data_IF_959216102064
#
_entry.id   IF_959216102064
#
_cell.length_a   1.000
_cell.length_b   1.000
_cell.length_c   1.000
_cell.angle_alpha   90.00
_cell.angle_beta   90.00
_cell.angle_gamma   90.00
#
_symmetry.space_group_name_H-M   'P 1'
#
loop_
_entity.id
_entity.type
_entity.pdbx_description
1 polymer ?
#
# COMPACT_ATOMS: atom_id res chain seq x y z
N UNK A 1 -9.56 7.53 0.17
CA UNK A 1 -7.89 7.83 0.95
C UNK A 1 -7.12 6.75 -0.13
N UNK A 2 -7.44 5.01 0.45
CA UNK A 2 -7.32 3.48 0.17
C UNK A 2 -6.93 4.06 -1.22
N UNK A 3 -7.23 4.15 -2.24
CA UNK A 3 -7.65 4.29 -3.60
C UNK A 3 -5.96 4.75 -3.91
N UNK A 4 -6.02 5.65 -3.24
CA UNK A 4 -4.70 6.79 -3.37
C UNK A 4 -3.35 6.09 -3.13
N UNK A 5 -3.27 5.31 -1.71
CA UNK A 5 -2.25 4.79 -0.91
C UNK A 5 -2.13 3.91 -2.05
N UNK A 6 -2.95 2.73 -2.56
CA UNK A 6 -2.93 1.68 -3.41
C UNK A 6 -2.56 2.13 -4.82
N UNK A 7 -2.88 2.60 -5.22
CA UNK A 7 -2.56 3.25 -6.67
C UNK A 7 -1.30 3.98 -6.50
N UNK A 8 -0.57 4.33 -5.46
CA UNK A 8 0.57 4.33 -5.06
C UNK A 8 2.05 3.74 -4.90
N UNK A 9 0.97 2.75 -4.32
CA UNK A 9 1.38 1.32 -3.90
C UNK A 9 2.15 0.41 -5.42
N UNK A 10 1.30 0.15 -6.12
CA UNK A 10 1.50 -0.55 -7.11
C UNK A 10 2.65 0.37 -8.09
N UNK A 11 2.00 1.78 -8.10
CA UNK A 11 3.28 2.54 -9.20
C UNK A 11 4.85 2.00 -9.06
N UNK A 12 5.02 2.47 -7.31
CA UNK A 12 6.15 1.62 -6.66
C UNK A 12 6.38 0.12 -7.16
N UNK A 13 5.49 -0.28 -6.96
CA UNK A 13 5.88 -2.30 -7.64
C UNK A 13 6.37 -2.24 -8.60
N UNK A 14 5.62 -1.69 -9.36
CA UNK A 14 6.02 -1.90 -11.00
C UNK A 14 7.01 -0.85 -11.61
N UNK A 15 7.64 -0.14 -10.69
CA UNK A 15 8.64 0.38 -10.44
C UNK A 15 9.89 -0.14 -10.85
N UNK A 16 10.63 0.11 -11.56
CA UNK A 16 12.51 -0.80 -11.63
C UNK A 16 13.29 -1.18 -10.12
N UNK A 17 13.46 -1.98 -10.22
CA UNK A 17 14.03 -2.32 -8.67
C UNK A 17 15.03 -1.21 -8.31
N UNK A 18 16.20 -0.85 -9.03
CA UNK A 18 16.43 0.46 -8.61
C UNK A 18 16.29 1.69 -8.59
N UNK A 19 14.79 1.63 -8.63
CA UNK A 19 13.86 3.07 -8.06
C UNK A 19 14.46 3.61 -6.70
N UNK A 20 14.58 4.89 -6.57
CA UNK A 20 14.39 5.34 -5.21
C UNK A 20 13.24 5.29 -4.50
N UNK A 21 12.22 5.19 -5.08
CA UNK A 21 10.74 4.83 -4.37
C UNK A 21 10.78 3.28 -3.96
N UNK A 22 10.87 2.74 -4.26
CA UNK A 22 11.35 1.39 -4.75
C UNK A 22 12.16 0.41 -3.51
N UNK A 23 13.07 1.29 -3.49
CA UNK A 23 14.32 1.11 -2.19
C UNK A 23 13.87 1.47 -1.22
N UNK A 24 13.73 2.78 -1.48
CA UNK A 24 13.03 3.98 0.46
C UNK A 24 11.83 2.81 0.90
N UNK A 25 11.11 2.55 -0.29
CA UNK A 25 10.46 1.46 0.70
C UNK A 25 10.72 -0.23 0.91
N UNK A 26 11.47 -0.88 0.73
CA UNK A 26 12.69 -1.41 1.12
C UNK A 26 13.14 -1.29 2.37
N UNK A 27 13.84 -0.66 2.52
CA UNK A 27 14.73 0.11 3.56
C UNK A 27 14.33 -0.73 5.10
N UNK A 28 15.05 -1.31 6.07
CA UNK A 28 14.35 -1.60 6.76
C UNK A 28 15.88 -1.45 7.85
N UNK A 29 15.49 0.30 8.59
CA UNK A 29 16.12 0.74 9.61
C UNK A 29 16.35 0.37 10.80
N UNK A 30 17.57 -0.34 10.86
CA UNK A 30 17.66 -1.12 11.99
C UNK A 30 18.08 -0.17 13.37
N UNK A 31 17.66 -1.16 14.51
CA UNK A 31 17.68 0.48 15.43
C UNK A 31 15.95 -0.07 16.71
N UNK A 32 16.31 0.02 18.03
CA UNK A 32 15.13 0.08 18.54
C UNK A 32 14.01 1.17 18.67
N UNK A 33 13.06 1.38 18.36
CA UNK A 33 12.02 2.56 18.14
C UNK A 33 11.64 3.01 19.45
N UNK A 34 11.74 4.22 19.89
CA UNK A 34 11.88 5.08 21.00
C UNK A 34 10.21 4.54 20.94
N UNK A 35 9.33 4.00 22.83
CA UNK A 35 8.74 4.22 23.34
C UNK A 35 7.26 5.20 23.26
N UNK A 36 6.07 5.27 22.85
CA UNK A 36 5.57 6.17 22.20
C UNK A 36 4.07 6.05 21.26
N UNK A 37 3.97 6.84 20.24
CA UNK A 37 3.24 6.60 18.99
C UNK A 37 2.91 5.27 18.73
N UNK A 38 1.27 5.20 17.53
CA UNK A 38 1.46 4.06 16.80
C UNK A 38 2.43 3.36 16.15
N UNK A 39 2.70 1.87 16.16
CA UNK A 39 3.66 1.22 15.63
C UNK A 39 3.30 0.92 13.84
N UNK A 40 2.45 1.34 13.49
CA UNK A 40 1.69 0.97 12.29
C UNK A 40 3.43 1.82 11.25
N UNK A 41 3.62 0.84 11.07
CA UNK A 41 4.69 1.23 9.42
C UNK A 41 3.14 1.15 8.50
N UNK A 42 3.42 2.56 7.46
CA UNK A 42 2.73 2.29 6.07
C UNK A 42 2.24 1.02 5.55
N UNK A 43 3.70 0.36 5.22
CA UNK A 43 3.29 -0.96 4.67
C UNK A 43 2.05 -2.02 5.45
N UNK A 44 2.21 -1.51 6.66
CA UNK A 44 1.24 -2.32 7.45
C UNK A 44 -0.14 -1.95 7.25
N UNK A 45 -0.38 -0.53 7.02
CA UNK A 45 -1.75 0.39 6.06
C UNK A 45 -1.88 0.13 4.97
N UNK A 46 -0.99 0.09 4.14
CA UNK A 46 -1.11 -1.11 2.89
C UNK A 46 -1.99 -2.57 3.17
N UNK A 47 -1.55 -3.46 3.84
CA UNK A 47 -1.62 -4.38 3.97
C UNK A 47 -3.06 -4.52 4.35
N UNK A 48 -3.47 -3.38 5.12
CA UNK A 48 -5.09 -3.69 5.93
C UNK A 48 -5.97 -3.08 4.57
N UNK A 49 -5.44 -2.19 3.86
CA UNK A 49 -6.19 -1.63 2.43
C UNK A 49 -6.54 -2.62 1.45
N UNK A 50 -5.07 -3.26 1.30
CA UNK A 50 -5.32 -4.32 0.18
C UNK A 50 -5.99 -5.79 0.72
N UNK A 51 -6.55 -5.80 1.93
CA UNK A 51 -7.73 -6.51 2.66
C UNK A 51 -8.76 -6.66 2.27
N UNK A 52 -9.23 -5.56 1.88
CA UNK A 52 -10.83 -4.49 1.59
C UNK A 52 -11.26 -4.85 -0.01
N UNK A 53 -10.16 -5.32 -0.93
CA UNK A 53 -10.18 -5.67 -2.25
C UNK A 53 -9.93 -6.99 -2.44
N UNK A 54 -9.30 -7.62 -1.53
CA UNK A 54 -8.80 -9.14 -1.55
C UNK A 54 -7.53 -8.99 -2.60
N UNK A 55 -6.94 -7.92 -2.78
CA UNK A 55 -5.63 -8.13 -3.32
C UNK A 55 -4.62 -8.87 -3.37
N UNK A 56 -3.53 -8.90 -4.24
CA UNK A 56 -2.49 -9.35 -3.80
C UNK A 56 -1.34 -8.80 -4.35
N UNK A 57 0.21 -9.16 -4.40
CA UNK A 57 1.31 -8.11 -4.81
C UNK A 57 1.51 -8.24 -6.04
N UNK A 58 0.96 -9.30 -6.47
CA UNK A 58 0.72 -10.27 -8.13
C UNK A 58 0.05 -9.69 -8.91
N UNK A 59 -0.98 -9.40 -8.21
CA UNK A 59 -2.55 -8.17 -8.76
C UNK A 59 -1.19 -6.62 -9.22
N UNK A 60 -0.63 -6.40 -8.93
CA UNK A 60 -0.13 -5.15 -8.85
C UNK A 60 0.86 -4.78 -10.36
N UNK A 61 1.05 -6.02 -10.64
CA UNK A 61 1.82 -6.10 -11.80
C UNK A 61 0.88 -6.39 -13.02
N UNK A 62 -0.93 -6.77 -12.76
CA UNK A 62 -1.50 -6.56 -14.07
C UNK A 62 -1.86 -5.39 -13.70
N UNK A 63 -1.69 -4.46 -14.76
CA UNK A 63 -2.04 -3.07 -14.54
C UNK A 63 -3.58 -2.64 -14.36
N UNK A 64 -4.05 -3.05 -15.74
CA UNK A 64 -5.58 -3.55 -15.53
C UNK A 64 -6.52 -3.98 -14.53
N UNK A 65 -6.10 -5.35 -13.85
CA UNK A 65 -6.90 -5.70 -12.85
C UNK A 65 -6.35 -4.90 -11.61
N UNK A 66 -5.38 -4.13 -11.60
CA UNK A 66 -5.22 -3.20 -10.61
C UNK A 66 -5.77 -1.70 -10.39
N UNK A 67 -6.30 -1.52 -11.59
CA UNK A 67 -6.93 0.24 -11.58
C UNK A 67 -8.29 -0.45 -11.34
N UNK A 68 -8.49 -1.51 -11.89
CA UNK A 68 -10.36 -1.89 -11.71
C UNK A 68 -10.98 -2.08 -10.07
N UNK A 69 -9.56 -3.11 -9.69
CA UNK A 69 -10.01 -3.14 -8.44
C UNK A 69 -9.84 -2.09 -7.09
N UNK A 70 -8.72 -1.17 -7.45
CA UNK A 70 -8.25 0.08 -6.36
C UNK A 70 -9.21 0.79 -6.63
N UNK A 71 -10.05 1.41 -7.86
CA UNK A 71 -11.37 2.03 -8.11
C UNK A 71 -12.56 1.96 -6.96
N UNK A 72 -13.04 0.77 -6.56
CA UNK A 72 -13.95 0.19 -5.68
C UNK A 72 -13.75 0.62 -4.07
N UNK A 73 -12.08 0.44 -3.81
CA UNK A 73 -11.73 0.66 -2.69
C UNK A 73 -11.32 2.03 -1.61
N UNK A 74 -12.29 2.83 -2.57
CA UNK A 74 -12.29 3.92 -1.37
C UNK A 74 -14.21 3.72 -0.67
N UNK A 75 -14.11 3.06 0.01
CA UNK A 75 -15.38 2.85 0.53
C UNK A 75 -15.94 3.90 1.14
N UNK A 76 -16.98 4.92 0.83
CA UNK A 76 -17.12 6.15 1.31
C UNK A 76 -17.27 5.96 3.37
N UNK A 77 -16.84 6.90 4.00
CA UNK A 77 -16.29 6.95 4.98
C UNK A 77 -17.31 6.81 6.23
N UNK A 78 -18.41 6.94 5.52
CA UNK A 78 -19.78 6.79 6.14
C UNK A 78 -20.71 5.19 6.56
N UNK A 79 -19.61 4.36 6.12
CA UNK A 79 -20.33 2.87 5.62
C UNK A 79 -19.60 2.07 7.45
N UNK A 80 -18.87 2.77 8.06
CA UNK A 80 -18.22 2.25 9.51
C UNK A 80 -18.44 3.10 10.60
N UNK A 81 -19.62 3.78 10.57
CA UNK A 81 -19.99 4.61 11.69
C UNK A 81 -21.46 4.53 12.17
#
# INVERSE_FOLDING_TARGET
MLEARLRWYGHVLGSDDNSVAKSAMNITVDGRRPRGRPKTRWLDRIAEDMRVPKLTEEDAFNRRKWRNQTRYADPSSWEYG
#
